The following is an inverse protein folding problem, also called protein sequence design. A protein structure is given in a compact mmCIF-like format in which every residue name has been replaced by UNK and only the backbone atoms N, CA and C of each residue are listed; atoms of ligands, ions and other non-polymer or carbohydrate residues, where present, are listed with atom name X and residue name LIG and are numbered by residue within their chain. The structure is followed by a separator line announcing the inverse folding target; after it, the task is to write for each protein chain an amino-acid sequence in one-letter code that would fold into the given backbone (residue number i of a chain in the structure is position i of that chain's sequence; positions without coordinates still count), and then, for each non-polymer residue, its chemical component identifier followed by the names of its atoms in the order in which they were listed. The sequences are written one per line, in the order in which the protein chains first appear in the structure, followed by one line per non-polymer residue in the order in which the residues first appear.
data_IF_945621229933
#
_entry.id   IF_945621229933
#
_cell.length_a   1.000
_cell.length_b   1.000
_cell.length_c   1.000
_cell.angle_alpha   90.00
_cell.angle_beta   90.00
_cell.angle_gamma   90.00
#
_symmetry.space_group_name_H-M   'P 1'
#
loop_
_entity.id
_entity.type
_entity.pdbx_description
1 polymer ?
#
# COMPACT_ATOMS: atom_id res chain seq x y z
N UNK A 1 4.18 15.15 -3.34
CA UNK A 1 2.73 15.77 -2.89
C UNK A 1 2.54 17.24 -2.33
N UNK A 2 3.57 17.73 -2.10
CA UNK A 2 3.39 19.19 -1.63
C UNK A 2 3.50 20.22 -2.56
N UNK A 3 3.71 19.93 -3.94
CA UNK A 3 3.89 20.59 -5.21
C UNK A 3 2.68 20.62 -6.29
N UNK A 4 1.32 19.83 -5.68
CA UNK A 4 0.24 19.80 -5.94
C UNK A 4 -0.56 20.03 -5.28
N UNK A 5 -0.60 21.42 -5.10
CA UNK A 5 -1.94 22.27 -4.45
C UNK A 5 -3.23 21.34 -4.79
N UNK A 6 -4.29 21.30 -3.66
CA UNK A 6 -5.32 20.89 -4.38
C UNK A 6 -5.78 19.07 -4.59
N UNK A 7 -5.05 18.37 -4.75
CA UNK A 7 -4.69 17.09 -5.23
C UNK A 7 -4.36 16.40 -4.00
N UNK A 8 -5.36 14.92 -3.49
CA UNK A 8 -4.80 14.42 -2.35
C UNK A 8 -3.75 13.01 -2.95
N UNK A 9 -2.68 12.31 -2.60
CA UNK A 9 -2.31 11.01 -3.01
C UNK A 9 -3.13 9.92 -2.20
N UNK A 10 -3.34 8.73 -2.86
CA UNK A 10 -4.22 8.12 -2.24
C UNK A 10 -3.79 7.18 -1.65
N UNK A 11 -2.16 6.56 -2.26
CA UNK A 11 -1.49 5.77 -1.45
C UNK A 11 -1.04 6.71 0.10
N UNK A 12 -0.42 7.44 -0.14
CA UNK A 12 -0.48 8.10 1.54
C UNK A 12 -1.21 8.46 2.48
N UNK A 13 -2.51 8.65 1.49
CA UNK A 13 -3.59 8.41 2.77
C UNK A 13 -3.66 7.03 2.97
N UNK A 14 -4.24 5.84 2.18
CA UNK A 14 -3.90 4.42 2.65
C UNK A 14 -2.97 4.26 3.85
N UNK A 15 -1.25 4.65 3.58
CA UNK A 15 -0.41 4.30 4.80
C UNK A 15 -0.89 4.95 5.93
N UNK A 16 -1.67 6.25 5.75
CA UNK A 16 -1.94 6.93 7.41
C UNK A 16 -2.54 5.69 7.87
N UNK A 17 -4.15 5.73 7.16
CA UNK A 17 -5.25 4.47 7.47
C UNK A 17 -4.68 3.33 8.08
N UNK A 18 -3.70 2.91 7.25
CA UNK A 18 -2.65 1.34 7.91
C UNK A 18 -2.68 1.36 9.35
N UNK A 19 -1.72 2.26 8.91
CA UNK A 19 -0.43 2.58 10.60
C UNK A 19 -1.51 3.02 11.52
N UNK A 20 -2.31 4.26 11.67
CA UNK A 20 -3.00 4.48 12.35
C UNK A 20 -4.17 3.62 12.98
N UNK A 21 -4.52 3.21 12.50
CA UNK A 21 -5.15 1.78 12.91
C UNK A 21 -4.87 0.96 13.41
N UNK A 22 -3.74 0.59 12.95
CA UNK A 22 -2.69 -0.33 13.49
C UNK A 22 -2.53 -0.05 14.97
N UNK A 23 -1.57 1.43 15.03
CA UNK A 23 -1.15 2.02 16.10
C UNK A 23 -2.17 2.02 17.30
N UNK A 24 -3.51 2.78 17.06
CA UNK A 24 -4.87 2.42 17.86
C UNK A 24 -5.06 1.19 18.45
N UNK A 25 -4.78 0.07 17.61
CA UNK A 25 -4.85 -1.27 18.08
C UNK A 25 -4.09 -1.82 18.96
N UNK A 26 -3.13 -1.87 18.76
CA UNK A 26 -1.98 -2.08 19.73
C UNK A 26 -1.80 -1.09 20.61
N UNK A 27 -2.40 0.38 21.30
CA UNK A 27 -2.06 0.64 22.40
C UNK A 27 -3.37 0.11 23.24
N UNK A 28 -4.49 -0.38 22.46
CA UNK A 28 -5.69 -1.15 23.20
C UNK A 28 -5.26 -1.74 23.65
N UNK A 29 -4.08 -3.23 22.99
CA UNK A 29 -3.70 -3.86 23.42
C UNK A 29 -2.66 -4.19 24.98
N UNK A 30 -2.19 -3.11 24.46
CA UNK A 30 -1.00 -2.54 25.62
C UNK A 30 -1.84 -1.75 26.62
N UNK A 31 -2.47 -1.46 26.93
CA UNK A 31 -3.78 -1.28 28.02
C UNK A 31 -3.69 0.41 27.92
N UNK A 32 -3.30 1.03 26.90
CA UNK A 32 -2.94 2.49 27.05
C UNK A 32 -3.81 3.13 26.19
N UNK A 33 -4.89 2.73 26.29
CA UNK A 33 -6.01 3.66 25.38
C UNK A 33 -6.10 4.96 25.46
N UNK A 34 -6.16 5.60 26.76
CA UNK A 34 -5.75 6.60 27.78
C UNK A 34 -4.87 7.56 27.06
N UNK A 35 -3.91 6.81 26.13
CA UNK A 35 -2.57 7.58 25.15
C UNK A 35 -3.44 7.95 23.98
N UNK A 36 -4.47 7.46 23.12
CA UNK A 36 -5.15 7.83 21.85
C UNK A 36 -5.73 8.90 22.23
N UNK A 37 -5.24 10.08 21.12
CA UNK A 37 -5.95 11.56 20.88
C UNK A 37 -7.06 11.61 20.32
N UNK A 38 -8.36 11.80 21.12
CA UNK A 38 -9.63 11.27 20.58
C UNK A 38 -10.10 11.96 19.03
N UNK A 39 -9.25 13.20 18.75
CA UNK A 39 -9.00 13.98 17.53
C UNK A 39 -8.27 13.62 16.35
N UNK A 40 -7.28 12.79 16.54
CA UNK A 40 -7.16 12.05 15.30
C UNK A 40 -7.65 10.33 15.48
N UNK A 41 -8.56 9.70 16.55
CA UNK A 41 -9.14 8.83 16.12
C UNK A 41 -10.63 9.14 15.11
N UNK A 42 -11.10 10.55 16.19
CA UNK A 42 -12.41 10.88 14.70
C UNK A 42 -11.82 11.25 13.40
N UNK A 43 -10.36 11.90 13.12
CA UNK A 43 -9.93 11.78 11.68
C UNK A 43 -9.85 10.92 11.09
N UNK A 44 -8.69 9.68 12.10
CA UNK A 44 -9.09 8.42 10.91
C UNK A 44 -10.28 7.43 10.51
N UNK A 45 -11.38 8.19 11.41
CA UNK A 45 -12.55 7.59 11.02
C UNK A 45 -13.10 8.07 9.91
N UNK A 46 -12.83 9.35 9.82
CA UNK A 46 -13.29 10.26 8.43
C UNK A 46 -12.47 9.95 6.97
N UNK A 47 -11.10 9.61 7.72
CA UNK A 47 -10.71 8.71 6.66
C UNK A 47 -10.84 7.41 6.05
N UNK A 48 -11.55 6.66 7.04
CA UNK A 48 -12.35 5.60 6.26
C UNK A 48 -13.44 5.68 5.63
N UNK A 49 -14.04 6.53 6.08
CA UNK A 49 -15.27 6.89 5.20
C UNK A 49 -15.10 7.44 4.14
N UNK A 50 -14.13 8.16 3.75
CA UNK A 50 -13.25 9.65 2.60
C UNK A 50 -13.06 8.23 1.63
N UNK A 51 -12.86 6.79 1.68
CA UNK A 51 -12.33 6.00 1.31
C UNK A 51 -13.38 5.15 0.76
N UNK A 52 -14.43 4.96 1.62
CA UNK A 52 -15.61 4.11 1.34
C UNK A 52 -16.56 4.68 0.18
N UNK A 53 -16.77 6.29 0.49
CA UNK A 53 -17.28 7.05 -0.22
C UNK A 53 -16.88 7.46 -1.53
N UNK A 54 -15.61 7.48 -1.66
CA UNK A 54 -14.86 7.45 -2.91
C UNK A 54 -14.96 6.17 -4.01
N UNK A 55 -14.73 4.67 -2.97
CA UNK A 55 -14.86 3.55 -3.61
C UNK A 55 -16.43 3.69 -4.14
N UNK A 56 -17.36 3.79 -3.33
CA UNK A 56 -19.04 4.00 -4.01
C UNK A 56 -19.22 4.95 -4.53
N UNK A 57 -18.90 6.23 -5.15
CA UNK A 57 -18.73 6.86 -5.99
C UNK A 57 -18.42 6.16 -7.14
N UNK A 58 -16.93 5.93 -7.84
CA UNK A 58 -15.96 5.81 -8.70
C UNK A 58 -16.01 4.03 -9.19
N UNK A 59 -16.18 3.21 -7.55
CA UNK A 59 -15.86 1.86 -8.21
C UNK A 59 -14.07 1.72 -8.58
N UNK A 60 -13.30 2.75 -7.76
CA UNK A 60 -11.97 3.12 -7.56
C UNK A 60 -11.66 4.01 -7.04
N UNK A 61 -10.16 3.95 -6.74
CA UNK A 61 -9.43 5.08 -5.65
C UNK A 61 -9.21 6.00 -6.67
N UNK A 62 -7.90 5.20 -7.64
CA UNK A 62 -7.33 6.05 -8.79
C UNK A 62 -5.75 6.29 -7.91
N UNK A 63 -5.16 7.10 -8.53
CA UNK A 63 -3.82 7.59 -7.77
C UNK A 63 -3.84 9.06 -7.29
N UNK A 64 -4.31 10.23 -7.90
CA UNK A 64 -4.65 10.92 -7.00
C UNK A 64 -6.06 11.74 -7.27
N UNK A 65 -6.57 12.40 -5.90
CA UNK A 65 -7.80 12.81 -5.34
C UNK A 65 -8.00 14.26 -5.42
N UNK A 66 -9.42 15.02 -6.71
CA UNK A 66 -9.15 16.76 -6.15
C UNK A 66 -9.82 16.56 -4.51
N UNK A 67 -9.13 17.35 -3.91
CA UNK A 67 -9.44 17.85 -2.36
C UNK A 67 -10.58 18.09 -2.29
N UNK A 68 -11.79 19.13 -3.05
CA UNK A 68 -12.30 19.72 -2.85
C UNK A 68 -13.97 18.81 -3.36
N UNK A 69 -12.95 18.37 -4.45
CA UNK A 69 -14.83 17.38 -5.06
C UNK A 69 -14.65 16.19 -5.18
N UNK A 70 -13.87 15.36 -4.27
CA UNK A 70 -13.17 14.26 -4.45
C UNK A 70 -13.27 13.35 -5.48
N UNK A 71 -13.17 14.14 -6.92
CA UNK A 71 -12.62 13.33 -8.01
C UNK A 71 -11.69 12.65 -8.43
N UNK A 72 -12.10 11.99 -9.39
CA UNK A 72 -10.53 11.66 -9.28
C UNK A 72 -9.50 11.53 -10.43
N UNK A 73 -8.16 12.57 -10.26
CA UNK A 73 -7.61 12.86 -11.23
C UNK A 73 -7.10 12.23 -12.18
N UNK A 74 -6.59 10.81 -11.75
CA UNK A 74 -5.24 9.75 -12.32
C UNK A 74 -6.28 8.76 -11.76
N UNK A 75 -6.41 7.80 -13.26
CA UNK A 75 -7.12 6.15 -12.62
C UNK A 75 -6.17 5.66 -13.55
N UNK A 76 -6.29 3.91 -13.21
CA UNK A 76 -5.78 3.09 -13.66
C UNK A 76 -4.71 2.80 -13.03
N UNK A 77 -4.50 2.98 -11.10
CA UNK A 77 -3.58 2.50 -10.84
C UNK A 77 -4.22 1.33 -9.40
N UNK A 78 -3.38 0.75 -8.78
CA UNK A 78 -2.92 0.36 -7.46
C UNK A 78 -2.81 1.27 -6.68
N UNK A 79 -2.54 2.53 -6.35
CA UNK A 79 -2.59 3.28 -5.45
C UNK A 79 -2.78 3.01 -4.29
N UNK A 80 -4.53 2.77 -4.13
CA UNK A 80 -5.03 2.44 -3.27
C UNK A 80 -4.70 0.94 -2.14
N UNK A 81 -3.68 0.48 -2.45
CA UNK A 81 -3.99 -0.89 -2.44
C UNK A 81 -3.43 -1.41 -0.28
N UNK A 82 -2.72 0.14 -0.21
CA UNK A 82 -2.77 -0.17 1.64
C UNK A 82 -4.02 0.15 2.48
N UNK A 83 -5.00 1.15 1.48
CA UNK A 83 -6.56 1.29 1.98
C UNK A 83 -6.97 0.39 2.28
N UNK A 84 -6.96 -0.74 1.63
CA UNK A 84 -7.47 -2.38 1.46
C UNK A 84 -7.42 -2.67 3.29
N UNK A 85 -5.77 -2.89 3.28
CA UNK A 85 -5.69 -3.24 4.95
C UNK A 85 -5.62 -2.30 6.26
N UNK A 86 -6.27 -0.65 5.70
CA UNK A 86 -6.31 0.08 6.37
C UNK A 86 -8.05 -0.22 6.58
N UNK A 87 -8.76 -0.14 5.88
CA UNK A 87 -9.97 -0.60 6.05
C UNK A 87 -10.75 -1.76 6.68
N UNK A 88 -10.03 -2.69 6.44
CA UNK A 88 -10.30 -4.58 6.95
C UNK A 88 -9.85 -4.20 8.63
N UNK A 89 -8.99 -3.33 8.45
CA UNK A 89 -8.53 -3.13 10.52
C UNK A 89 -9.60 -2.30 11.14
N UNK A 90 -10.05 -1.29 10.34
CA UNK A 90 -10.93 -0.22 10.61
C UNK A 90 -12.22 -0.93 10.70
N UNK A 91 -12.40 -2.02 10.24
CA UNK A 91 -14.13 -2.54 9.92
C UNK A 91 -14.32 -2.99 11.64
N UNK A 92 -13.07 -3.70 12.27
CA UNK A 92 -13.03 -4.41 13.71
C UNK A 92 -13.04 -3.07 14.64
N UNK A 93 -12.00 -2.23 14.62
CA UNK A 93 -12.04 -1.40 15.23
C UNK A 93 -13.16 -0.55 15.68
N UNK A 94 -13.60 0.58 14.33
CA UNK A 94 -14.93 0.93 14.76
C UNK A 94 -16.25 0.70 14.56
N UNK A 95 -16.34 -1.01 14.30
CA UNK A 95 -17.12 -1.50 14.28
C UNK A 95 -17.93 -1.20 13.19
N UNK A 96 -17.77 -1.05 12.18
CA UNK A 96 -18.39 -0.73 10.77
C UNK A 96 -17.97 -1.82 9.36
N UNK A 97 -18.85 -2.51 9.75
CA UNK A 97 -19.01 -3.91 8.66
C UNK A 97 -18.43 -3.28 7.07
N UNK A 98 -19.01 -2.37 6.94
CA UNK A 98 -18.66 -1.57 5.16
C UNK A 98 -17.61 -1.28 4.81
N UNK A 99 -16.76 -0.79 5.96
CA UNK A 99 -15.28 -0.72 5.48
C UNK A 99 -14.50 -2.14 5.23
N UNK A 100 -15.21 -3.14 6.04
CA UNK A 100 -14.60 -4.96 5.41
C UNK A 100 -14.87 -4.87 3.79
N UNK A 101 -16.08 -4.74 3.64
CA UNK A 101 -17.27 -4.67 2.58
C UNK A 101 -16.37 -4.62 1.24
N UNK A 102 -16.06 -3.16 1.37
CA UNK A 102 -15.77 -2.10 0.09
C UNK A 102 -13.85 -2.53 0.16
N UNK A 103 -13.05 -3.10 1.39
CA UNK A 103 -11.64 -3.93 1.11
C UNK A 103 -11.72 -5.19 0.78
N UNK A 104 -12.80 -5.79 0.35
CA UNK A 104 -12.91 -7.09 0.03
C UNK A 104 -12.81 -6.90 -1.23
N UNK A 105 -14.28 -5.51 -2.02
CA UNK A 105 -14.31 -5.46 -3.51
C UNK A 105 -12.89 -4.99 -4.20
N UNK A 106 -12.36 -3.88 -3.28
CA UNK A 106 -11.36 -3.59 -3.97
C UNK A 106 -9.82 -4.50 -4.24
N UNK A 107 -9.75 -5.19 -2.76
CA UNK A 107 -8.72 -6.48 -3.02
C UNK A 107 -9.13 -7.11 -4.31
N UNK A 108 -9.90 -7.85 -4.64
CA UNK A 108 -10.79 -8.55 -6.10
C UNK A 108 -10.42 -7.56 -6.82
N UNK A 109 -10.74 -6.39 -6.92
CA UNK A 109 -10.18 -5.99 -8.49
C UNK A 109 -8.77 -5.74 -8.91
N UNK A 110 -7.89 -4.93 -7.59
CA UNK A 110 -6.64 -5.01 -7.39
C UNK A 110 -6.24 -6.41 -8.23
N UNK A 111 -6.54 -7.25 -7.84
CA UNK A 111 -6.07 -8.80 -8.07
C UNK A 111 -6.37 -9.06 -9.04
N UNK A 112 -7.88 -8.93 -9.49
CA UNK A 112 -8.11 -9.55 -11.06
C UNK A 112 -7.15 -8.47 -12.09
N UNK A 113 -7.72 -7.15 -11.75
CA UNK A 113 -7.28 -6.14 -13.05
C UNK A 113 -5.69 -6.18 -13.10
N UNK A 114 -5.20 -6.32 -12.05
CA UNK A 114 -3.58 -5.85 -12.06
C UNK A 114 -2.54 -6.60 -11.48
N UNK A 115 -2.65 -7.41 -10.33
CA UNK A 115 -1.87 -8.14 -9.94
C UNK A 115 -1.60 -9.83 -11.06
N UNK A 116 -2.97 -9.67 -11.54
CA UNK A 116 -2.61 -11.27 -12.11
C UNK A 116 -2.42 -11.28 -13.66
N UNK A 117 -1.65 -10.05 -14.25
CA UNK A 117 -1.06 -9.78 -15.56
C UNK A 117 -0.18 -8.94 -14.68
N UNK A 118 0.55 -9.15 -13.34
CA UNK A 118 1.95 -9.15 -13.10
C UNK A 118 2.50 -7.36 -13.14
N UNK A 119 1.24 -6.42 -12.70
CA UNK A 119 1.62 -4.90 -12.86
C UNK A 119 0.94 -4.72 -11.55
N UNK A 120 1.77 -3.35 -11.06
CA UNK A 120 0.97 -3.12 -9.78
C UNK A 120 2.06 -1.21 -10.14
N UNK A 121 1.24 -0.35 -10.19
CA UNK A 121 1.36 0.77 -10.58
C UNK A 121 0.77 2.15 -9.37
N UNK A 122 1.40 3.24 -9.16
CA UNK A 122 1.06 4.50 -7.99
C UNK A 122 1.41 4.35 -7.02
N UNK A 123 2.29 4.13 -6.53
CA UNK A 123 3.11 3.83 -5.09
C UNK A 123 3.95 5.47 -4.60
N UNK A 124 4.17 5.78 -5.79
CA UNK A 124 5.18 7.52 -5.88
C UNK A 124 4.44 7.64 -6.57
N UNK A 125 4.35 9.02 -5.71
CA UNK A 125 3.40 10.17 -6.80
C UNK A 125 3.41 10.80 -8.09
N UNK A 126 5.03 10.55 -8.04
CA UNK A 126 5.78 11.18 -9.36
C UNK A 126 6.01 10.28 -10.75
N UNK A 127 5.58 8.67 -10.29
CA UNK A 127 5.34 7.85 -11.22
C UNK A 127 4.25 7.38 -11.74
N UNK A 128 3.03 8.05 -11.62
CA UNK A 128 2.06 8.31 -12.03
C UNK A 128 1.38 6.32 -12.46
N UNK A 129 1.25 6.48 -12.99
CA UNK A 129 0.90 4.31 -13.99
C UNK A 129 2.08 3.51 -14.39
N UNK A 130 3.16 4.02 -14.25
CA UNK A 130 4.49 3.29 -14.29
C UNK A 130 4.38 1.89 -13.06
N UNK A 131 5.17 0.94 -13.46
CA UNK A 131 4.91 -0.22 -12.54
C UNK A 131 6.23 0.37 -11.52
N UNK A 132 5.56 -0.28 -10.37
CA UNK A 132 6.42 0.08 -8.98
C UNK A 132 6.34 -0.95 -8.05
N UNK A 133 7.33 -1.45 -7.39
CA UNK A 133 7.23 -2.63 -6.28
C UNK A 133 6.39 -2.35 -4.80
N UNK A 134 6.22 -0.79 -4.55
CA UNK A 134 5.54 -0.53 -3.28
C UNK A 134 4.14 -1.03 -3.57
N UNK A 135 3.19 -0.56 -4.78
CA UNK A 135 2.23 -1.37 -4.49
C UNK A 135 1.92 -2.58 -4.36
N UNK A 136 3.18 -3.40 -5.17
CA UNK A 136 3.20 -4.62 -5.03
C UNK A 136 3.40 -5.23 -3.59
N UNK A 137 3.85 -4.71 -2.69
CA UNK A 137 4.33 -4.85 -1.80
C UNK A 137 2.46 -4.84 -0.85
N UNK A 138 1.92 -3.26 -1.14
CA UNK A 138 0.90 -2.81 -0.55
C UNK A 138 -0.11 -3.52 -0.29
N UNK A 139 -0.21 -4.44 -1.35
CA UNK A 139 -1.78 -5.40 -2.32
C UNK A 139 -1.10 -6.72 -1.20
N UNK A 140 0.23 -7.12 -1.37
CA UNK A 140 0.83 -8.20 -0.53
C UNK A 140 0.43 -8.24 1.14
N UNK A 141 0.71 -7.22 1.65
CA UNK A 141 0.21 -6.76 2.91
C UNK A 141 -1.29 -6.39 3.49
N UNK A 142 -1.75 -6.24 2.12
CA UNK A 142 -3.37 -5.82 2.25
C UNK A 142 -4.55 -7.40 2.40
N UNK A 143 -3.83 -8.49 1.48
CA UNK A 143 -4.35 -9.36 1.36
C UNK A 143 -3.98 -10.43 2.56
N UNK A 144 -2.88 -10.71 3.00
CA UNK A 144 -2.59 -11.20 4.36
C UNK A 144 -3.23 -10.04 5.60
N UNK A 145 -3.67 -9.49 5.53
CA UNK A 145 -4.53 -8.47 6.22
C UNK A 145 -5.88 -8.71 6.11
N UNK A 146 -6.73 -9.10 5.02
CA UNK A 146 -8.02 -9.84 4.89
C UNK A 146 -8.04 -11.12 5.00
N UNK A 147 -6.98 -11.79 5.26
CA UNK A 147 -6.74 -13.47 5.73
C UNK A 147 -6.79 -13.47 7.30
N UNK A 148 -6.02 -12.64 7.65
CA UNK A 148 -5.91 -12.54 8.67
C UNK A 148 -7.49 -12.04 9.78
N UNK A 149 -8.02 -11.11 9.39
CA UNK A 149 -9.56 -10.44 9.70
C UNK A 149 -10.66 -11.15 9.26
N UNK A 150 -10.29 -12.26 7.87
CA UNK A 150 -12.05 -12.77 7.48
C UNK A 150 -11.35 -14.68 7.58
N UNK A 151 -10.62 -14.87 7.72
CA UNK A 151 -10.15 -16.58 7.58
C UNK A 151 -9.77 -17.50 6.47
N UNK A 152 -10.38 -16.09 5.56
CA UNK A 152 -10.66 -17.46 4.01
C UNK A 152 -9.17 -17.28 3.17
N UNK A 153 -8.96 -18.30 3.25
CA UNK A 153 -8.05 -19.39 2.45
C UNK A 153 -7.57 -18.31 0.53
N UNK A 154 -8.26 -17.57 0.18
CA UNK A 154 -8.50 -17.19 -1.13
C UNK A 154 -7.53 -15.90 -1.00
N UNK A 155 -7.41 -14.94 0.05
CA UNK A 155 -6.76 -14.61 0.33
C UNK A 155 -4.87 -14.68 0.90
N UNK A 156 -4.84 -16.21 1.20
CA UNK A 156 -3.35 -16.85 1.26
C UNK A 156 -2.59 -17.13 0.19
N UNK A 157 -4.11 -17.41 -0.83
CA UNK A 157 -3.01 -17.92 -2.14
C UNK A 157 -3.16 -16.81 -3.29
N UNK A 158 -3.84 -15.74 -3.30
CA UNK A 158 -3.64 -14.66 -3.65
C UNK A 158 -2.56 -13.83 -3.20
N UNK A 159 -2.02 -13.79 -1.92
CA UNK A 159 -0.84 -13.81 -1.18
C UNK A 159 0.77 -14.25 -2.18
N UNK A 160 0.37 -15.61 -2.56
CA UNK A 160 1.92 -16.22 -2.82
C UNK A 160 2.09 -15.55 -4.71
N UNK A 161 1.04 -15.44 -4.87
CA UNK A 161 1.33 -14.62 -5.98
C UNK A 161 1.71 -13.27 -6.43
N UNK A 162 0.98 -12.66 -5.11
CA UNK A 162 1.50 -11.30 -5.16
C UNK A 162 3.16 -11.15 -4.55
N UNK A 163 3.55 -12.66 -3.69
CA UNK A 163 5.14 -12.48 -3.14
C UNK A 163 5.94 -12.91 -4.27
N UNK A 164 5.55 -13.90 -5.23
CA UNK A 164 5.78 -14.30 -6.54
C UNK A 164 6.38 -13.00 -7.44
N UNK A 165 4.77 -11.67 -7.52
CA UNK A 165 5.85 -10.60 -8.33
C UNK A 165 6.64 -9.63 -7.28
N UNK A 166 6.29 -9.50 -6.22
CA UNK A 166 7.57 -8.79 -5.35
C UNK A 166 8.90 -9.14 -5.57
N UNK A 167 9.08 -10.55 -5.53
CA UNK A 167 10.21 -11.25 -6.16
C UNK A 167 11.19 -10.74 -7.16
N UNK A 168 9.76 -11.12 -7.99
CA UNK A 168 10.29 -10.36 -9.10
C UNK A 168 11.23 -8.88 -9.36
N UNK A 169 10.60 -8.06 -8.49
CA UNK A 169 11.48 -6.66 -8.18
C UNK A 169 12.87 -6.68 -7.26
N UNK A 170 13.36 -7.93 -6.98
CA UNK A 170 14.44 -8.05 -6.24
C UNK A 170 15.83 -8.44 -7.10
N UNK A 171 16.67 -8.10 -6.48
CA UNK A 171 17.82 -8.40 -7.39
C UNK A 171 18.02 -9.82 -6.83
N UNK A 172 18.27 -10.28 -7.79
CA UNK A 172 18.25 -11.84 -7.41
C UNK A 172 20.23 -11.98 -7.70
N UNK A 173 21.46 -11.39 -8.11
CA UNK A 173 22.19 -11.83 -8.25
C UNK A 173 23.35 -10.19 -8.54
N UNK A 174 24.99 -10.33 -7.89
CA UNK A 174 25.60 -9.65 -7.57
C UNK A 174 25.79 -8.66 -9.36
N UNK A 175 25.35 -7.79 -9.52
CA UNK A 175 25.65 -6.72 -10.42
C UNK A 175 27.84 -6.76 -10.33
N UNK A 176 27.98 -6.56 -11.49
CA UNK A 176 29.59 -6.30 -11.88
C UNK A 176 29.45 -4.73 -11.54
N UNK A 177 30.03 -3.98 -10.60
CA UNK A 177 30.23 -2.31 -10.58
C UNK A 177 31.40 -2.02 -10.94
N UNK A 178 31.35 -1.25 -12.04
CA UNK A 178 32.88 -0.19 -12.65
C UNK A 178 33.82 -0.26 -11.43
N UNK A 179 34.83 -0.10 -11.58
CA UNK A 179 35.99 -0.83 -10.49
C UNK A 179 36.30 0.40 -10.17
N UNK A 180 35.95 1.82 -10.88
CA UNK A 180 36.43 2.70 -10.23
C UNK A 180 35.08 4.29 -9.38
N UNK A 181 34.29 3.33 -8.98
CA UNK A 181 33.13 3.28 -8.23
C UNK A 181 33.16 3.56 -7.05
N UNK A 182 32.56 4.28 -6.03
CA UNK A 182 32.67 4.40 -4.99
C UNK A 182 31.90 2.73 -4.08
N UNK A 183 31.33 2.66 -4.62
CA UNK A 183 30.53 0.90 -3.98
C UNK A 183 30.99 -0.39 -4.73
N UNK A 184 31.88 -0.24 -5.69
CA UNK A 184 33.11 -1.03 -6.43
C UNK A 184 34.22 -1.34 -5.36
N UNK A 185 34.55 0.04 -4.73
CA UNK A 185 35.55 -0.05 -3.79
C UNK A 185 35.29 -0.25 -2.56
N UNK A 186 33.52 0.03 -2.15
CA UNK A 186 33.40 -0.43 -0.97
C UNK A 186 33.16 -2.52 -0.67
N UNK A 187 33.42 -3.09 -2.43
CA UNK A 187 32.90 -4.63 -2.51
C UNK A 187 31.58 -4.34 -1.87
N UNK A 188 30.18 -3.32 -2.25
CA UNK A 188 29.46 -3.23 -2.20
C UNK A 188 28.46 -4.97 -3.28
N UNK A 189 27.87 -5.67 -2.06
CA UNK A 189 27.06 -6.40 -2.86
C UNK A 189 25.33 -5.93 -3.12
N UNK A 190 24.87 -5.85 -4.32
CA UNK A 190 23.47 -5.36 -4.56
C UNK A 190 22.30 -6.24 -4.15
N UNK A 191 22.90 -7.90 -4.39
CA UNK A 191 21.71 -9.08 -4.16
C UNK A 191 20.91 -8.28 -3.10
N UNK A 192 19.53 -8.84 -3.43
CA UNK A 192 18.83 -8.81 -2.22
C UNK A 192 18.24 -7.20 -2.33
N UNK A 193 18.43 -6.01 -3.08
CA UNK A 193 18.30 -4.79 -3.39
C UNK A 193 17.43 -4.77 -3.96
N UNK A 194 16.22 -3.89 -3.79
CA UNK A 194 14.87 -3.58 -4.39
C UNK A 194 14.90 -2.26 -5.46
N UNK A 195 14.21 -2.72 -6.40
CA UNK A 195 14.01 -2.05 -7.57
C UNK A 195 12.23 -1.16 -7.31
N UNK A 196 12.59 0.26 -7.23
CA UNK A 196 11.67 1.05 -6.23
C UNK A 196 10.46 1.07 -7.71
N UNK A 197 10.97 1.61 -9.36
CA UNK A 197 9.77 1.42 -10.06
C UNK A 197 10.46 0.99 -11.71
N UNK A 198 9.53 1.24 -12.77
CA UNK A 198 10.57 1.21 -13.60
C UNK A 198 10.86 3.07 -14.55
N UNK A 199 10.74 3.37 -13.74
CA UNK A 199 11.08 5.28 -13.80
C UNK A 199 11.84 5.51 -12.68
N UNK A 200 12.13 5.09 -11.69
CA UNK A 200 12.59 5.26 -10.73
C UNK A 200 13.83 4.50 -10.53
N UNK A 201 14.91 4.47 -11.81
CA UNK A 201 16.02 2.79 -11.49
C UNK A 201 16.65 3.08 -10.31
N UNK A 202 16.41 3.36 -9.36
CA UNK A 202 17.27 3.07 -7.99
C UNK A 202 17.06 1.89 -6.96
N UNK A 203 17.62 1.36 -6.68
CA UNK A 203 17.85 0.21 -5.84
C UNK A 203 17.65 0.60 -4.29
N UNK A 204 16.71 0.13 -3.41
CA UNK A 204 16.68 0.44 -2.08
C UNK A 204 16.97 -1.15 -1.34
N UNK A 205 17.25 -0.88 0.00
CA UNK A 205 17.94 -2.09 1.09
C UNK A 205 16.65 -2.33 1.24
N UNK A 206 15.98 -3.51 0.76
CA UNK A 206 14.72 -3.31 1.41
C UNK A 206 13.58 -2.69 0.70
N UNK A 207 12.17 -2.77 0.98
CA UNK A 207 10.71 -1.69 0.37
C UNK A 207 11.19 -0.72 1.13
N UNK A 208 11.53 0.62 0.63
CA UNK A 208 11.34 2.04 1.06
C UNK A 208 10.35 2.85 1.77
N UNK A 209 9.22 2.03 2.06
CA UNK A 209 8.37 2.39 2.95
C UNK A 209 7.36 1.63 3.68
N UNK A 210 7.63 -0.25 3.71
CA UNK A 210 7.02 -1.00 3.91
C UNK A 210 7.68 -1.92 4.83
N UNK A 211 7.55 -2.36 5.97
CA UNK A 211 8.19 -3.87 5.93
C UNK A 211 7.99 -5.01 5.13
N UNK A 212 8.81 -5.91 5.10
CA UNK A 212 8.47 -7.08 4.48
C UNK A 212 7.95 -8.18 5.32
N UNK A 213 7.99 -8.00 6.18
CA UNK A 213 6.62 -8.85 7.17
C UNK A 213 5.68 -9.76 6.54
N UNK A 214 5.39 -9.11 5.59
CA UNK A 214 4.15 -9.91 4.78
C UNK A 214 4.40 -11.24 3.91
N UNK A 215 5.84 -11.03 3.36
CA UNK A 215 6.62 -11.63 2.60
C UNK A 215 7.41 -12.94 3.62
#
# INVERSE_FOLDING_TARGET
AANHPGVGLTRKNGDILYCMVKQFMLLKEQEKANAIDPEWETNVRLLADAFVNTWKKHGTWGNYLDVESGDIAVYNTTSGAMAVAGLALASGYYNNPDYLKVACEAAKDYYDSFALVGFTSGGCGDILQNADSETAVALLTSLMTLYEVTGKEQYLKQSADLANLCATWTVSFPYRLPENTPLAKLGANLTGAVWASTQNKHGAPGFCTQSGDAL
#
